data_IF_529821851276
#
_entry.id   IF_529821851276
#
_cell.length_a   1.000
_cell.length_b   1.000
_cell.length_c   1.000
_cell.angle_alpha   90.00
_cell.angle_beta   90.00
_cell.angle_gamma   90.00
#
_symmetry.space_group_name_H-M   'P 1'
#
loop_
_entity.id
_entity.type
_entity.pdbx_description
1 polymer ?
#
# COMPACT_ATOMS: atom_id res chain seq x y z
N UNK A 1 11.53 46.42 -19.06
CA UNK A 1 10.30 46.09 -19.10
C UNK A 1 10.74 44.51 -17.96
N UNK A 2 9.14 44.56 -17.03
CA UNK A 2 9.18 42.95 -16.09
C UNK A 2 8.05 42.46 -16.40
N UNK A 3 9.08 41.15 -17.56
CA UNK A 3 8.54 39.88 -17.47
C UNK A 3 7.46 39.62 -16.76
N UNK A 4 6.42 40.17 -17.37
CA UNK A 4 5.02 39.17 -16.47
C UNK A 4 4.95 37.19 -16.59
N UNK A 5 4.95 36.80 -15.21
CA UNK A 5 5.67 35.01 -14.86
C UNK A 5 4.04 34.49 -15.22
N UNK A 6 4.25 33.46 -15.68
CA UNK A 6 2.81 32.92 -15.56
C UNK A 6 2.72 31.81 -14.34
N UNK A 7 1.26 31.85 -13.71
CA UNK A 7 1.10 31.24 -12.97
C UNK A 7 2.00 30.07 -12.71
N UNK A 8 2.01 29.09 -13.70
CA UNK A 8 2.75 27.87 -13.16
C UNK A 8 4.49 28.26 -13.42
N UNK A 9 5.33 29.28 -13.40
CA UNK A 9 6.20 30.07 -13.61
C UNK A 9 6.23 30.28 -12.23
N UNK A 10 5.27 31.31 -11.54
CA UNK A 10 5.57 31.61 -10.15
C UNK A 10 5.74 30.41 -9.16
N UNK A 11 4.57 28.99 -9.55
CA UNK A 11 4.72 28.03 -9.08
C UNK A 11 5.89 27.29 -8.55
N UNK A 12 6.71 27.06 -10.29
CA UNK A 12 7.80 26.65 -9.87
C UNK A 12 8.74 26.95 -9.23
N UNK A 13 8.87 28.17 -9.45
CA UNK A 13 10.14 29.16 -8.64
C UNK A 13 9.83 29.06 -6.88
N UNK A 14 8.57 28.84 -6.23
CA UNK A 14 7.81 29.27 -4.99
C UNK A 14 8.78 27.78 -4.05
N UNK A 15 9.69 28.39 -3.48
CA UNK A 15 9.51 27.65 -2.18
C UNK A 15 8.82 27.21 -1.13
N UNK A 16 8.03 28.00 -1.01
CA UNK A 16 6.36 28.03 -0.16
C UNK A 16 5.68 26.28 -0.99
N UNK A 17 5.65 26.44 -2.31
CA UNK A 17 5.09 25.21 -2.83
C UNK A 17 5.67 24.33 -2.65
N UNK A 18 6.98 23.90 -2.60
CA UNK A 18 8.14 23.03 -2.39
C UNK A 18 7.58 22.43 -0.97
N UNK A 19 7.88 23.30 0.21
CA UNK A 19 7.34 23.43 1.97
C UNK A 19 6.79 22.19 1.71
N UNK A 20 5.19 23.30 1.13
CA UNK A 20 3.86 22.91 1.46
C UNK A 20 3.64 21.63 0.99
N UNK A 21 4.25 20.96 -0.14
CA UNK A 21 4.05 19.46 -1.10
C UNK A 21 4.88 18.67 -0.01
N UNK A 22 5.84 18.87 0.49
CA UNK A 22 6.84 18.28 1.36
C UNK A 22 6.03 17.78 3.04
N UNK A 23 5.67 18.94 3.40
CA UNK A 23 4.72 19.10 4.51
C UNK A 23 3.34 18.26 4.62
N UNK A 24 2.70 18.09 3.23
CA UNK A 24 1.41 17.74 3.29
C UNK A 24 0.89 16.40 2.12
N UNK A 25 1.90 16.32 2.06
CA UNK A 25 2.62 14.90 1.56
C UNK A 25 4.10 13.64 1.90
N UNK A 26 3.68 12.82 3.32
CA UNK A 26 4.32 12.32 3.71
C UNK A 26 4.56 11.19 3.65
N UNK A 27 5.56 10.20 3.92
CA UNK A 27 6.29 9.04 3.84
C UNK A 27 6.70 8.24 5.01
N UNK A 28 6.11 7.35 5.26
CA UNK A 28 7.22 6.47 6.63
C UNK A 28 7.01 5.19 6.77
N UNK A 29 8.10 4.73 6.96
CA UNK A 29 8.70 3.51 7.10
C UNK A 29 8.60 2.70 8.35
N UNK A 30 7.69 1.94 8.89
CA UNK A 30 8.08 1.54 10.56
C UNK A 30 8.03 2.50 11.49
N UNK A 31 7.41 3.57 11.16
CA UNK A 31 7.34 5.23 11.89
C UNK A 31 8.48 5.68 11.89
N UNK A 32 9.24 5.35 11.17
CA UNK A 32 10.36 6.37 10.51
C UNK A 32 10.19 7.03 9.47
N UNK A 33 10.20 8.65 9.16
CA UNK A 33 10.54 8.87 8.00
C UNK A 33 11.06 8.87 6.83
N UNK A 34 10.74 8.68 5.75
CA UNK A 34 11.15 8.69 4.53
C UNK A 34 11.54 9.74 3.94
N UNK A 35 13.04 10.54 3.90
CA UNK A 35 12.99 11.99 3.23
C UNK A 35 12.72 12.47 2.18
N UNK A 36 11.69 13.02 2.10
CA UNK A 36 10.73 14.01 0.67
C UNK A 36 11.80 15.08 0.21
N UNK A 37 12.25 15.08 -1.24
CA UNK A 37 12.32 16.28 -1.87
C UNK A 37 11.40 16.20 -3.13
N UNK A 38 11.51 17.16 -3.65
CA UNK A 38 10.42 17.71 -5.12
C UNK A 38 11.60 17.79 -5.94
N UNK A 39 11.16 16.52 -7.00
CA UNK A 39 12.18 16.49 -8.22
C UNK A 39 12.32 17.47 -9.38
N UNK A 40 10.99 17.96 -9.44
CA UNK A 40 10.18 18.24 -10.91
C UNK A 40 8.85 19.56 -10.49
N UNK A 41 8.97 20.58 -11.02
CA UNK A 41 7.60 20.77 -10.81
C UNK A 41 7.54 21.60 -12.44
N UNK A 42 8.29 21.45 -13.10
CA UNK A 42 8.32 21.66 -14.75
C UNK A 42 7.59 21.15 -15.20
N UNK A 43 6.48 21.89 -16.13
CA UNK A 43 5.21 20.92 -16.96
C UNK A 43 4.33 20.68 -16.08
N UNK A 44 4.17 21.75 -14.76
CA UNK A 44 2.98 21.20 -13.69
C UNK A 44 1.80 21.20 -13.98
N UNK A 45 1.01 21.72 -15.45
CA UNK A 45 0.00 21.42 -15.98
C UNK A 45 0.06 20.07 -16.52
N UNK A 46 0.62 19.90 -17.02
CA UNK A 46 1.33 18.27 -18.31
C UNK A 46 1.17 17.30 -17.54
N UNK A 47 2.28 17.26 -16.52
CA UNK A 47 2.82 15.88 -15.78
C UNK A 47 2.28 16.24 -14.17
N UNK A 48 2.39 17.42 -13.56
CA UNK A 48 1.89 17.71 -11.75
C UNK A 48 3.35 17.38 -11.19
N UNK A 49 3.35 17.39 -10.01
CA UNK A 49 4.67 17.55 -9.22
C UNK A 49 5.16 15.92 -9.22
N UNK A 50 6.38 16.29 -9.31
CA UNK A 50 6.98 15.08 -8.82
C UNK A 50 8.24 14.82 -7.64
N UNK A 51 7.90 14.21 -6.88
CA UNK A 51 8.23 14.14 -5.21
C UNK A 51 9.25 12.69 -5.30
N UNK A 52 10.12 12.72 -4.49
CA UNK A 52 10.82 11.77 -4.82
C UNK A 52 10.95 11.39 -2.56
N UNK A 53 11.09 10.65 -2.40
CA UNK A 53 11.07 10.14 -0.91
C UNK A 53 12.05 8.44 -0.87
N UNK A 54 13.35 8.84 0.11
CA UNK A 54 14.14 8.18 0.51
C UNK A 54 14.31 7.51 2.17
N UNK A 55 13.87 5.81 2.23
CA UNK A 55 13.40 5.08 2.96
C UNK A 55 14.64 4.51 3.71
N UNK A 56 14.83 4.31 4.47
CA UNK A 56 15.94 3.50 5.47
C UNK A 56 16.66 2.37 5.11
N UNK A 57 15.38 1.57 4.62
CA UNK A 57 15.23 -0.17 3.82
C UNK A 57 14.41 -0.04 2.84
N UNK A 58 14.48 -1.62 2.43
CA UNK A 58 13.84 -1.76 1.27
C UNK A 58 12.24 -1.45 1.60
N UNK A 59 11.88 -1.34 -0.05
CA UNK A 59 10.06 -0.44 0.37
C UNK A 59 9.21 -1.85 0.47
N UNK A 60 8.85 -2.00 1.60
CA UNK A 60 8.04 -3.65 1.03
C UNK A 60 6.49 -2.88 1.91
N UNK A 61 6.57 -2.01 2.98
CA UNK A 61 5.53 -1.40 3.46
C UNK A 61 5.66 0.07 4.20
N UNK A 62 4.92 0.92 3.04
CA UNK A 62 4.72 2.35 3.75
C UNK A 62 3.67 2.61 4.33
N UNK A 63 3.74 3.89 5.55
CA UNK A 63 2.58 4.73 5.72
C UNK A 63 2.41 5.85 5.13
N UNK A 64 1.32 6.63 3.99
CA UNK A 64 1.54 7.40 2.80
C UNK A 64 0.57 8.27 3.37
N UNK A 65 0.61 9.51 3.83
CA UNK A 65 0.02 10.49 4.01
C UNK A 65 -0.18 11.77 3.37
N UNK A 66 -1.60 11.95 2.99
CA UNK A 66 -2.03 13.01 2.13
C UNK A 66 -2.73 13.76 2.94
N UNK A 67 -2.63 15.06 2.75
CA UNK A 67 -3.48 16.50 3.22
C UNK A 67 -3.83 17.53 2.49
N UNK A 68 -3.03 17.40 1.12
CA UNK A 68 -2.22 18.81 0.02
C UNK A 68 -3.86 18.87 -0.23
N UNK A 69 -4.97 19.52 -0.63
CA UNK A 69 -5.82 20.51 -0.91
C UNK A 69 -6.84 20.23 -0.12
N UNK A 70 -7.04 18.59 0.88
CA UNK A 70 -7.90 18.43 2.09
C UNK A 70 -7.84 19.31 3.02
N UNK A 71 -6.33 19.95 3.57
CA UNK A 71 -6.24 20.91 4.25
C UNK A 71 -6.85 22.17 4.06
N UNK A 72 -6.99 22.35 2.70
CA UNK A 72 -7.82 24.25 2.14
C UNK A 72 -9.00 23.53 2.15
N UNK A 73 -9.68 22.23 1.78
CA UNK A 73 -11.26 22.34 2.05
C UNK A 73 -11.63 20.75 2.10
N UNK A 74 -12.46 20.30 3.02
CA UNK A 74 -12.51 19.25 3.70
C UNK A 74 -13.29 18.27 2.29
N UNK A 75 -13.82 18.69 1.62
CA UNK A 75 -14.76 18.42 0.83
C UNK A 75 -14.02 17.62 -0.52
N UNK A 76 -12.86 17.94 -0.60
CA UNK A 76 -11.60 17.45 -1.65
C UNK A 76 -11.18 16.29 -1.47
N UNK A 77 -11.24 15.33 -2.24
CA UNK A 77 -10.33 13.94 -2.27
C UNK A 77 -9.30 14.02 -3.01
N UNK A 78 -8.73 13.13 -2.78
CA UNK A 78 -7.21 12.72 -3.80
C UNK A 78 -7.11 10.94 -3.99
N UNK A 79 -6.90 10.79 -5.36
CA UNK A 79 -6.28 9.00 -5.30
C UNK A 79 -5.38 8.94 -5.40
N UNK A 80 -4.77 8.32 -4.85
CA UNK A 80 -3.60 7.83 -5.22
C UNK A 80 -3.41 6.50 -6.10
N UNK A 81 -2.83 6.10 -7.16
CA UNK A 81 -2.63 5.30 -7.95
C UNK A 81 -1.31 4.82 -7.89
N UNK A 82 -0.93 3.16 -7.60
CA UNK A 82 0.09 2.87 -7.77
C UNK A 82 0.35 1.78 -9.17
N UNK A 83 1.56 2.98 -9.36
CA UNK A 83 2.07 2.04 -11.08
C UNK A 83 2.94 0.86 -11.01
N UNK A 84 3.45 0.37 -9.55
CA UNK A 84 3.77 -1.09 -9.50
C UNK A 84 2.87 -2.13 -8.75
N UNK A 85 2.79 -3.23 -8.57
CA UNK A 85 1.94 -4.25 -7.83
C UNK A 85 1.98 -3.75 -6.17
N UNK A 86 0.87 -3.26 -5.68
CA UNK A 86 0.58 -2.98 -4.45
C UNK A 86 -0.53 -3.62 -3.99
N UNK A 87 -0.87 -3.52 -3.20
CA UNK A 87 -2.04 -3.53 -2.24
C UNK A 87 -2.27 -2.71 -0.80
N UNK A 88 -3.44 -2.02 -0.94
CA UNK A 88 -4.38 -1.61 -2.68
C UNK A 88 -3.56 -1.34 -3.76
N UNK A 89 -4.41 -1.44 -4.78
CA UNK A 89 -3.72 -0.76 -6.02
C UNK A 89 -4.11 0.93 -5.89
N UNK A 90 -5.05 1.36 -5.12
CA UNK A 90 -5.62 2.62 -5.57
C UNK A 90 -6.39 2.87 -3.97
N UNK A 91 -6.14 4.13 -3.40
CA UNK A 91 -6.71 4.48 -2.12
C UNK A 91 -7.30 5.54 -2.59
N UNK A 92 -8.62 6.23 -1.80
CA UNK A 92 -9.07 7.73 -1.46
C UNK A 92 -8.50 8.30 -0.13
N UNK A 93 -7.92 9.24 -0.54
CA UNK A 93 -7.77 10.24 0.58
C UNK A 93 -8.72 11.16 1.04
N UNK A 94 -9.01 11.11 1.91
CA UNK A 94 -10.24 12.20 2.32
C UNK A 94 -9.94 13.04 3.89
N UNK A 95 -10.43 13.88 3.94
CA UNK A 95 -9.48 15.23 5.46
C UNK A 95 -9.60 13.87 6.93
N UNK A 96 -10.85 13.13 6.65
CA UNK A 96 -10.93 12.55 7.66
C UNK A 96 -9.94 10.84 7.96
N UNK A 97 -10.00 10.47 6.58
CA UNK A 97 -8.80 9.18 6.26
C UNK A 97 -7.81 9.96 5.63
N UNK A 98 -6.37 10.86 6.29
CA UNK A 98 -5.30 10.90 5.27
C UNK A 98 -4.51 10.06 5.47
N UNK A 99 -4.25 9.10 6.07
CA UNK A 99 -2.93 8.24 6.00
C UNK A 99 -3.55 6.91 5.62
N UNK A 100 -2.74 6.24 4.81
CA UNK A 100 -3.05 4.85 3.98
C UNK A 100 -1.58 4.45 4.47
N UNK A 101 -1.92 2.78 4.60
CA UNK A 101 -1.21 1.75 4.41
C UNK A 101 -1.09 1.21 3.10
N UNK A 102 0.22 1.22 2.80
CA UNK A 102 0.39 0.44 1.09
C UNK A 102 1.42 -0.90 1.18
N UNK A 103 1.07 -2.08 0.95
CA UNK A 103 2.18 -2.88 0.71
C UNK A 103 2.52 -3.27 -0.59
N UNK A 104 3.84 -3.13 -0.98
CA UNK A 104 5.06 -3.08 -2.35
C UNK A 104 4.98 -4.96 -2.21
N UNK A 105 5.07 -5.44 -3.43
CA UNK A 105 5.93 -6.34 -3.73
C UNK A 105 6.84 -6.02 -4.81
N UNK A 106 8.05 -6.56 -4.27
CA UNK A 106 9.43 -6.53 -4.92
C UNK A 106 9.29 -7.42 -6.66
N UNK A 107 8.31 -8.40 -6.50
CA UNK A 107 7.80 -8.84 -7.78
C UNK A 107 6.43 -8.13 -8.25
N UNK A 108 6.94 -7.61 -9.73
CA UNK A 108 5.92 -7.76 -11.11
C UNK A 108 4.92 -8.48 -10.71
N UNK A 109 4.89 -9.51 -10.14
CA UNK A 109 3.96 -10.84 -10.57
C UNK A 109 2.84 -10.88 -9.09
N UNK A 110 1.56 -10.45 -9.44
CA UNK A 110 -0.06 -10.84 -8.60
C UNK A 110 0.56 -11.77 -7.63
N UNK A 111 -0.28 -12.17 -6.57
CA UNK A 111 0.10 -13.01 -5.26
C UNK A 111 -0.45 -14.50 -6.27
N UNK A 112 1.44 -14.77 -6.15
CA UNK A 112 1.56 -16.50 -6.21
C UNK A 112 1.13 -16.89 -4.60
N UNK A 113 -0.22 -17.35 -4.82
CA UNK A 113 -0.56 -18.26 -3.48
C UNK A 113 0.72 -19.41 -3.47
N UNK A 114 1.84 -19.10 -2.37
CA UNK A 114 2.68 -19.78 -1.78
C UNK A 114 2.97 -19.20 -0.74
N UNK A 115 2.75 -19.58 0.61
CA UNK A 115 3.49 -19.56 2.16
C UNK A 115 2.27 -18.75 3.05
N UNK A 116 0.83 -19.72 2.76
CA UNK A 116 0.63 -20.37 4.59
C UNK A 116 -0.64 -21.13 4.07
N UNK A 117 0.15 -22.51 4.07
CA UNK A 117 -0.40 -23.83 4.83
C UNK A 117 0.50 -24.33 5.62
N UNK A 118 0.31 -23.48 6.75
CA UNK A 118 1.33 -23.73 8.12
C UNK A 118 0.06 -24.26 8.79
N UNK A 119 -0.16 -25.50 8.86
CA UNK A 119 -0.79 -26.18 9.98
C UNK A 119 -2.18 -25.86 10.82
N UNK A 120 -3.42 -26.51 9.81
CA UNK A 120 -4.65 -26.46 10.76
C UNK A 120 -5.78 -27.61 9.87
N UNK A 121 -4.70 -28.39 9.51
CA UNK A 121 -5.23 -29.95 8.95
C UNK A 121 -4.95 -30.83 9.80
N UNK A 122 -5.20 -31.71 10.99
CA UNK A 122 -5.48 -32.62 12.02
C UNK A 122 -6.44 -33.04 12.92
N UNK A 123 -7.55 -32.59 12.21
CA UNK A 123 -8.52 -33.09 12.98
C UNK A 123 -9.94 -33.00 12.09
N UNK A 124 -10.24 -34.35 12.19
CA UNK A 124 -11.01 -34.91 11.51
C UNK A 124 -11.14 -36.35 10.30
N UNK A 125 -9.75 -36.53 10.17
CA UNK A 125 -9.44 -37.60 9.78
C UNK A 125 -9.09 -38.96 10.36
N UNK A 126 -9.77 -39.39 11.68
CA UNK A 126 -9.09 -40.29 12.53
C UNK A 126 -10.67 -41.04 12.63
N UNK A 127 -11.99 -40.67 12.18
CA UNK A 127 -13.06 -41.73 13.01
C UNK A 127 -13.77 -42.25 11.94
N UNK A 128 -13.25 -42.43 10.61
CA UNK A 128 -13.74 -43.60 9.86
C UNK A 128 -12.85 -44.74 9.54
N UNK A 129 -11.74 -44.75 9.49
CA UNK A 129 -10.34 -46.05 9.94
C UNK A 129 -11.06 -46.61 10.98
N UNK A 130 -11.09 -46.19 12.33
CA UNK A 130 -11.46 -47.27 13.51
C UNK A 130 -12.82 -48.20 13.55
N UNK A 131 -14.06 -47.27 12.45
CA UNK A 131 -15.49 -48.17 12.13
C UNK A 131 -15.14 -49.57 11.36
N UNK A 132 -14.09 -49.15 10.65
CA UNK A 132 -14.06 -50.41 9.38
C UNK A 132 -13.25 -51.44 10.08
N UNK A 133 -12.16 -50.83 11.34
CA UNK A 133 -11.40 -52.29 11.48
C UNK A 133 -12.36 -53.20 12.29
N UNK A 134 -12.87 -52.49 13.52
CA UNK A 134 -13.82 -53.08 14.46
C UNK A 134 -14.87 -53.75 13.77
N UNK A 135 -15.47 -53.19 12.60
CA UNK A 135 -16.60 -54.44 12.03
C UNK A 135 -16.18 -55.46 11.58
N UNK A 136 -14.77 -55.65 10.65
CA UNK A 136 -14.07 -56.68 10.17
C UNK A 136 -13.31 -57.38 11.48
N UNK A 137 -12.98 -57.32 12.34
CA UNK A 137 -12.68 -57.90 13.79
C UNK A 137 -13.87 -59.00 14.08
N UNK A 138 -15.04 -58.09 13.97
CA UNK A 138 -16.04 -59.00 14.67
C UNK A 138 -17.36 -59.87 13.74
N UNK A 139 -16.64 -59.68 12.60
CA UNK A 139 -17.44 -61.15 11.23
C UNK A 139 -16.78 -62.01 11.76
N UNK A 140 -15.01 -61.96 11.37
CA UNK A 140 -14.42 -63.22 11.64
C UNK A 140 -14.64 -63.73 12.98
N UNK A 141 -14.82 -63.65 13.87
CA UNK A 141 -14.95 -64.02 15.01
C UNK A 141 -16.42 -64.74 15.63
N UNK A 142 -17.25 -64.21 14.51
CA UNK A 142 -18.91 -65.39 14.33
C UNK A 142 -18.60 -66.32 13.21
N UNK A 143 -17.75 -66.64 13.07
CA UNK A 143 -17.30 -67.89 11.71
C UNK A 143 -16.49 -68.92 12.31
N UNK A 144 -16.01 -69.21 13.97
CA UNK A 144 -15.54 -70.44 14.06
C UNK A 144 -16.25 -71.03 15.59
#
# INVERSE_FOLDING_TARGET
MATELTGEQKLRRSNRVHDYLLDRITVRQDDAPCPGRVVALDRLLDQGARLRFECPAEVAELDITLTALTDLNEAYRTVLTSQTPAVPRRVLFTAAEPTHRMRFSADGGGPGLTGALVGAGAALATALATLAVVRLRRRVRSRS
#
